data_IF_134453195261
#
_entry.id   IF_134453195261
#
_cell.length_a   1.000
_cell.length_b   1.000
_cell.length_c   1.000
_cell.angle_alpha   90.00
_cell.angle_beta   90.00
_cell.angle_gamma   90.00
#
_symmetry.space_group_name_H-M   'P 1'
#
loop_
_entity.id
_entity.type
_entity.pdbx_description
1 polymer ?
#
# COMPACT_ATOMS: atom_id res chain seq x y z
N UNK A 1 -5.99 -27.88 -3.46
CA UNK A 1 -4.60 -27.33 -3.51
C UNK A 1 -4.23 -28.50 -2.14
N UNK A 2 -3.12 -28.21 -2.08
CA UNK A 2 -2.12 -29.00 -0.93
C UNK A 2 -2.49 -28.33 0.01
N UNK A 3 -2.48 -29.64 1.17
CA UNK A 3 -2.37 -28.87 2.37
C UNK A 3 -1.50 -27.88 2.63
N UNK A 4 0.20 -27.92 2.27
CA UNK A 4 0.48 -26.86 2.39
C UNK A 4 0.40 -25.16 1.73
N UNK A 5 -0.72 -25.08 0.46
CA UNK A 5 -0.76 -23.69 0.22
C UNK A 5 -1.84 -23.31 1.22
N UNK A 6 -3.00 -24.01 1.71
CA UNK A 6 -4.01 -23.87 2.41
C UNK A 6 -3.41 -23.27 3.80
N UNK A 7 -2.31 -23.96 4.51
CA UNK A 7 -1.75 -23.76 5.70
C UNK A 7 -0.79 -22.31 5.47
N UNK A 8 -0.12 -22.07 4.53
CA UNK A 8 0.63 -20.51 3.44
C UNK A 8 -0.32 -19.75 3.23
N UNK A 9 -2.02 -19.93 2.99
CA UNK A 9 -2.66 -18.62 2.56
C UNK A 9 -3.33 -18.42 4.11
N UNK A 10 -3.37 -19.18 4.74
CA UNK A 10 -4.08 -18.82 5.99
C UNK A 10 -3.07 -17.87 7.15
N UNK A 11 -1.76 -18.71 6.80
CA UNK A 11 -0.84 -17.50 7.61
C UNK A 11 -0.42 -16.34 6.79
N UNK A 12 -0.53 -16.19 5.99
CA UNK A 12 -0.35 -14.87 4.59
C UNK A 12 -1.36 -14.01 5.33
N UNK A 13 -2.99 -14.77 5.58
CA UNK A 13 -4.06 -14.01 5.81
C UNK A 13 -4.08 -13.31 7.09
N UNK A 14 -3.13 -14.04 8.17
CA UNK A 14 -3.33 -13.70 9.41
C UNK A 14 -2.15 -12.85 9.54
N UNK A 15 -1.01 -12.69 9.10
CA UNK A 15 0.07 -11.67 9.28
C UNK A 15 -0.53 -10.47 8.79
N UNK A 16 -1.16 -10.63 7.66
CA UNK A 16 -1.75 -9.76 7.09
C UNK A 16 -2.68 -8.80 7.53
N UNK A 17 -4.02 -9.33 8.42
CA UNK A 17 -4.49 -8.48 9.85
C UNK A 17 -3.88 -8.50 10.41
N UNK A 18 -2.97 -8.79 11.11
CA UNK A 18 -2.23 -8.58 12.79
C UNK A 18 -1.65 -7.10 11.70
N UNK A 19 -0.96 -6.85 10.72
CA UNK A 19 -0.04 -6.35 10.32
C UNK A 19 -0.52 -4.83 10.74
N UNK A 20 -2.32 -4.74 10.11
CA UNK A 20 -3.00 -3.43 10.02
C UNK A 20 -3.20 -3.34 11.79
N UNK A 21 -3.23 -3.91 12.53
CA UNK A 21 -3.18 -3.30 14.05
C UNK A 21 -2.27 -3.06 14.50
N UNK A 22 -1.04 -3.43 14.38
CA UNK A 22 0.34 -3.48 14.38
C UNK A 22 0.84 -2.17 14.49
N UNK A 23 0.39 -1.78 12.92
CA UNK A 23 0.63 -0.30 12.06
C UNK A 23 0.03 0.35 12.72
N UNK A 24 -1.36 0.21 13.01
CA UNK A 24 -2.37 1.07 14.07
C UNK A 24 -2.03 1.93 15.35
N UNK A 25 -1.13 0.85 16.22
CA UNK A 25 -0.14 0.76 17.37
C UNK A 25 0.82 1.89 16.96
N UNK A 26 1.88 1.52 16.13
CA UNK A 26 2.45 2.13 15.72
C UNK A 26 2.61 4.00 15.53
N UNK A 27 1.29 3.81 14.67
CA UNK A 27 0.97 5.18 14.10
C UNK A 27 -0.02 6.33 15.29
N UNK A 28 0.17 5.42 16.77
CA UNK A 28 -0.80 6.34 17.36
C UNK A 28 1.13 6.75 19.06
N UNK A 29 2.09 6.31 18.52
CA UNK A 29 3.51 6.47 19.32
C UNK A 29 4.37 7.38 18.30
N UNK A 30 4.23 7.14 16.74
CA UNK A 30 4.97 7.81 15.91
C UNK A 30 4.28 8.21 14.87
N UNK A 31 5.21 9.50 14.63
CA UNK A 31 4.40 10.19 13.48
C UNK A 31 4.41 8.92 11.77
N UNK A 32 3.46 9.13 11.50
CA UNK A 32 3.17 8.31 10.42
C UNK A 32 4.60 7.51 9.44
N UNK A 33 4.85 9.18 8.66
CA UNK A 33 5.25 9.34 7.52
C UNK A 33 6.93 8.53 8.08
N UNK A 34 7.31 9.16 9.25
CA UNK A 34 8.51 8.73 10.00
C UNK A 34 8.42 7.76 10.17
N UNK A 35 7.66 6.58 10.65
CA UNK A 35 7.60 5.51 11.36
C UNK A 35 8.07 4.69 9.67
N UNK A 36 6.94 4.70 8.48
CA UNK A 36 7.14 4.60 7.56
C UNK A 36 8.40 4.67 6.38
N UNK A 37 8.88 5.65 6.61
CA UNK A 37 10.44 5.79 6.64
C UNK A 37 11.38 5.18 7.12
N UNK A 38 11.27 4.75 8.49
CA UNK A 38 12.46 3.67 8.99
C UNK A 38 12.34 2.69 9.04
N UNK A 39 10.85 1.98 8.64
CA UNK A 39 10.68 0.93 7.86
C UNK A 39 11.08 0.56 7.00
N UNK A 40 10.89 1.61 5.64
CA UNK A 40 11.76 1.09 4.17
C UNK A 40 13.33 1.68 4.67
N UNK A 41 13.93 2.41 5.48
CA UNK A 41 15.08 1.96 5.50
C UNK A 41 15.81 0.53 6.25
N UNK A 42 15.04 0.18 7.00
CA UNK A 42 15.02 -1.84 7.70
C UNK A 42 15.47 -2.06 6.25
N UNK A 43 14.53 -2.12 5.88
CA UNK A 43 13.95 -2.99 4.13
C UNK A 43 14.79 -3.04 3.49
N UNK A 44 15.53 -1.57 3.36
CA UNK A 44 16.67 -1.35 2.49
C UNK A 44 18.33 -2.00 2.94
N UNK A 45 18.23 -1.52 4.24
CA UNK A 45 19.19 -2.10 4.74
C UNK A 45 19.57 -3.57 4.59
N UNK A 46 18.34 -4.55 5.10
CA UNK A 46 18.31 -5.86 4.72
C UNK A 46 18.84 -6.32 3.52
N UNK A 47 17.88 -5.79 2.55
CA UNK A 47 17.93 -6.61 1.21
C UNK A 47 18.74 -6.33 0.41
N UNK A 48 19.19 -4.68 0.46
CA UNK A 48 20.79 -4.21 -0.84
C UNK A 48 21.59 -5.17 -0.79
N UNK A 49 22.08 -5.37 0.43
CA UNK A 49 23.58 -6.56 0.24
C UNK A 49 23.20 -7.59 -0.58
N UNK A 50 22.02 -8.24 -0.84
CA UNK A 50 21.77 -9.69 -1.58
C UNK A 50 21.34 -9.88 -2.75
N UNK A 51 20.91 -8.62 -3.40
CA UNK A 51 20.08 -8.12 -4.78
C UNK A 51 21.55 -7.03 -5.72
N UNK A 52 20.97 -7.26 -7.27
CA UNK A 52 21.94 -6.62 -8.00
C UNK A 52 20.86 -5.33 -8.08
N UNK A 53 21.39 -4.09 -8.82
CA UNK A 53 20.93 -2.96 -8.97
C UNK A 53 20.61 -3.21 -10.35
N UNK A 54 19.26 -3.21 -10.70
CA UNK A 54 18.50 -3.34 -12.15
C UNK A 54 18.64 -1.98 -13.11
N UNK A 55 19.36 -1.85 -13.17
CA UNK A 55 20.68 -0.62 -13.99
C UNK A 55 19.43 0.07 -15.34
N UNK A 56 19.18 -1.24 -15.92
CA UNK A 56 18.71 -0.76 -17.23
C UNK A 56 17.20 -0.70 -16.67
N UNK A 57 16.76 -0.69 -15.57
CA UNK A 57 15.26 -0.56 -14.93
C UNK A 57 15.12 0.78 -13.24
N UNK A 58 16.45 1.34 -13.11
CA UNK A 58 16.35 1.81 -12.41
C UNK A 58 14.88 3.24 -12.46
N UNK A 59 14.93 3.69 -13.45
CA UNK A 59 13.99 4.90 -13.68
C UNK A 59 12.34 4.52 -13.21
N UNK A 60 12.02 3.17 -14.01
CA UNK A 60 10.81 2.75 -13.56
C UNK A 60 10.49 2.26 -12.22
N UNK A 61 11.88 1.94 -11.16
CA UNK A 61 12.33 1.27 -9.92
C UNK A 61 11.50 2.67 -9.42
N UNK A 62 12.47 3.65 -9.53
CA UNK A 62 11.59 4.74 -9.25
C UNK A 62 10.64 5.36 -9.52
N UNK A 63 9.97 5.70 -10.55
CA UNK A 63 8.46 5.78 -10.82
C UNK A 63 7.48 4.91 -9.64
N UNK A 64 7.93 3.25 -9.61
CA UNK A 64 7.11 2.68 -8.54
C UNK A 64 7.38 3.03 -6.94
N UNK A 65 8.41 3.19 -6.67
CA UNK A 65 9.33 3.71 -6.07
C UNK A 65 8.12 5.37 -5.01
N UNK A 66 8.08 5.87 -6.25
CA UNK A 66 6.96 6.88 -5.49
C UNK A 66 5.37 6.79 -5.85
N UNK A 67 5.12 6.29 -6.93
CA UNK A 67 3.91 5.69 -6.93
C UNK A 67 3.34 4.57 -5.40
N UNK A 68 3.93 3.49 -5.42
CA UNK A 68 3.84 2.40 -4.38
C UNK A 68 4.38 2.66 -3.21
N UNK A 69 5.51 3.05 -2.64
CA UNK A 69 6.74 3.66 -1.66
C UNK A 69 5.91 4.59 -0.79
N UNK A 70 6.07 5.75 -1.74
CA UNK A 70 5.61 7.41 -1.48
C UNK A 70 4.17 7.79 -1.46
N UNK A 71 3.88 7.81 -2.27
CA UNK A 71 1.80 7.70 -2.53
C UNK A 71 1.36 6.78 -1.96
N UNK A 72 1.40 5.63 -2.14
CA UNK A 72 0.74 4.63 -1.40
C UNK A 72 0.80 4.28 -0.30
N UNK A 73 2.66 3.84 0.26
CA UNK A 73 2.33 3.83 2.26
C UNK A 73 2.09 4.75 3.33
N UNK A 74 2.80 5.99 2.06
CA UNK A 74 2.99 7.45 2.82
C UNK A 74 1.15 7.73 3.54
N UNK A 75 0.47 7.77 2.55
CA UNK A 75 -0.69 8.09 2.03
C UNK A 75 -1.85 7.24 3.28
N UNK A 76 -1.61 5.96 3.19
CA UNK A 76 -2.05 4.38 4.34
C UNK A 76 -1.44 4.58 5.78
N UNK A 77 -0.60 5.29 6.17
CA UNK A 77 0.40 5.16 6.98
C UNK A 77 -0.40 6.55 7.71
N UNK A 78 -0.44 7.90 7.06
CA UNK A 78 -1.50 9.28 7.55
C UNK A 78 -3.40 8.87 7.44
N UNK A 79 -3.22 8.06 6.69
CA UNK A 79 -4.97 7.30 6.48
C UNK A 79 -5.46 6.64 7.44
N UNK A 80 -4.68 5.50 8.13
CA UNK A 80 -5.41 4.72 9.39
C UNK A 80 -4.57 5.41 10.39
N UNK A 81 -3.94 6.51 10.85
CA UNK A 81 -3.64 7.37 12.29
C UNK A 81 -5.17 7.80 12.67
N UNK A 82 -6.26 8.04 12.01
CA UNK A 82 -7.36 8.93 11.99
C UNK A 82 -8.64 7.54 11.48
N UNK A 83 -8.30 6.43 11.29
CA UNK A 83 -9.35 5.36 11.11
C UNK A 83 -9.17 4.37 12.01
N UNK A 84 -10.38 3.28 11.93
CA UNK A 84 -10.03 1.86 12.80
C UNK A 84 -9.60 1.18 11.64
N UNK A 85 -8.80 -0.38 12.50
CA UNK A 85 -7.88 -0.89 11.43
C UNK A 85 -8.87 -1.50 10.98
N UNK A 86 -9.89 -2.18 11.58
CA UNK A 86 -11.15 -2.84 10.60
C UNK A 86 -11.85 -2.46 9.51
N UNK A 87 -12.09 -0.71 9.22
CA UNK A 87 -12.58 -0.18 8.28
C UNK A 87 -11.71 0.31 7.31
N UNK A 88 -10.10 0.52 8.24
CA UNK A 88 -9.25 0.73 7.01
C UNK A 88 -8.50 -0.61 6.01
N UNK A 89 -8.75 -1.75 6.52
CA UNK A 89 -8.78 -3.17 6.56
C UNK A 89 -9.70 -3.29 5.24
N UNK A 90 -11.34 -2.96 5.37
CA UNK A 90 -12.14 -2.51 4.20
C UNK A 90 -11.97 -1.93 2.89
N UNK A 91 -11.68 -0.64 3.40
CA UNK A 91 -10.99 0.19 2.33
C UNK A 91 -10.09 -0.41 1.40
N UNK A 92 -9.17 -0.61 2.40
CA UNK A 92 -7.88 -1.30 1.57
C UNK A 92 -8.18 -2.75 0.26
N UNK A 93 -9.26 -3.19 0.32
CA UNK A 93 -9.56 -4.47 -0.58
C UNK A 93 -9.98 -3.65 -1.53
N UNK A 94 -10.55 -2.55 -1.85
CA UNK A 94 -10.82 -1.66 -3.21
C UNK A 94 -9.64 -1.32 -3.84
N UNK A 95 -8.05 -2.32 -3.38
CA UNK A 95 -6.98 -2.24 -4.18
C UNK A 95 -7.41 -2.80 -5.45
N UNK A 96 -8.16 -4.20 -5.71
CA UNK A 96 -8.47 -5.25 -6.41
C UNK A 96 -8.78 -4.69 -6.94
N UNK A 97 -10.25 -3.84 -7.27
CA UNK A 97 -11.12 -2.89 -8.23
C UNK A 97 -10.32 -2.20 -9.10
N UNK A 98 -8.94 -1.23 -8.22
CA UNK A 98 -8.83 -0.43 -8.83
C UNK A 98 -7.72 -0.83 -9.61
N UNK A 99 -6.48 -1.76 -9.70
CA UNK A 99 -5.80 -2.73 -10.47
C UNK A 99 -6.40 -3.43 -11.33
N UNK A 100 -7.90 -3.60 -11.52
CA UNK A 100 -8.92 -4.54 -12.55
C UNK A 100 -8.47 -2.93 -13.58
N UNK A 101 -9.37 -1.62 -12.75
CA UNK A 101 -10.00 -0.74 -13.78
C UNK A 101 -8.38 -0.07 -14.67
N UNK A 102 -7.34 -0.22 -13.71
CA UNK A 102 -6.09 0.60 -13.99
C UNK A 102 -5.45 -0.24 -15.31
N UNK A 103 -5.61 -1.34 -14.67
CA UNK A 103 -5.16 -2.96 -16.20
C UNK A 103 -5.97 -2.65 -17.15
N UNK A 104 -7.62 -2.34 -17.49
CA UNK A 104 -7.93 -2.15 -18.32
C UNK A 104 -7.81 -0.89 -18.87
N UNK A 105 -7.78 0.22 -18.13
CA UNK A 105 -7.31 1.38 -19.47
C UNK A 105 -5.95 1.44 -19.46
N UNK A 106 -4.91 0.90 -19.00
CA UNK A 106 -3.02 1.07 -19.39
C UNK A 106 -2.47 0.00 -20.05
N UNK A 107 -3.44 -1.01 -19.75
CA UNK A 107 -3.02 -2.57 -20.28
C UNK A 107 -3.56 -3.11 -21.54
N UNK A 108 -4.68 -2.53 -21.53
CA UNK A 108 -5.91 -2.52 -22.52
C UNK A 108 -6.59 -4.09 -22.17
N UNK A 109 -6.65 -4.52 -21.28
CA UNK A 109 -6.86 -5.86 -20.49
C UNK A 109 -8.39 -6.08 -20.33
N UNK A 110 -8.27 -7.19 -20.64
CA UNK A 110 -10.10 -7.10 -20.97
C UNK A 110 -10.94 -7.43 -19.75
N UNK A 111 -11.99 -7.39 -18.99
CA UNK A 111 -12.92 -8.11 -17.51
C UNK A 111 -14.34 -8.23 -17.97
N UNK A 112 -14.81 -9.08 -17.59
CA UNK A 112 -15.87 -9.65 -18.18
C UNK A 112 -16.82 -8.50 -17.38
N UNK A 113 -18.43 -8.92 -17.73
CA UNK A 113 -19.52 -8.77 -17.02
C UNK A 113 -19.93 -8.48 -15.21
N UNK A 114 -19.25 -10.20 -14.81
CA UNK A 114 -19.20 -10.47 -13.23
C UNK A 114 -18.23 -10.10 -13.17
N UNK A 115 -17.19 -9.02 -13.43
CA UNK A 115 -16.19 -8.58 -12.22
C UNK A 115 -16.20 -7.05 -12.55
N UNK A 116 -17.32 -6.83 -13.85
CA UNK A 116 -17.37 -5.36 -13.47
C UNK A 116 -18.55 -4.95 -12.01
N UNK A 117 -19.98 -5.91 -12.45
CA UNK A 117 -20.75 -5.87 -11.39
C UNK A 117 -20.00 -6.26 -9.42
N UNK A 118 -19.26 -6.56 -9.64
CA UNK A 118 -18.21 -7.20 -8.40
C UNK A 118 -17.35 -5.52 -8.01
N UNK A 119 -17.05 -5.14 -9.15
CA UNK A 119 -16.31 -3.90 -8.46
C UNK A 119 -17.48 -2.64 -8.03
N UNK A 120 -18.41 -2.98 -8.59
CA UNK A 120 -19.30 -1.89 -8.64
C UNK A 120 -20.22 -2.09 -6.59
N UNK A 121 -20.18 -3.50 -6.65
CA UNK A 121 -21.30 -3.94 -5.43
C UNK A 121 -19.58 -3.54 -4.51
N UNK A 122 -18.27 -3.79 -4.81
CA UNK A 122 -17.28 -3.06 -3.90
C UNK A 122 -17.51 -1.91 -3.17
N UNK A 123 -17.21 -0.96 -4.13
CA UNK A 123 -17.63 0.16 -3.88
C UNK A 123 -18.76 1.14 -3.16
N UNK A 124 -20.22 0.25 -3.50
CA UNK A 124 -21.04 0.35 -2.68
C UNK A 124 -20.41 0.11 -1.19
N UNK A 125 -20.20 -1.06 -0.74
CA UNK A 125 -20.18 -1.63 0.34
C UNK A 125 -19.05 -0.98 1.06
N UNK A 126 -18.16 -0.27 0.31
CA UNK A 126 -17.29 0.87 1.41
C UNK A 126 -18.04 2.07 1.36
N UNK A 127 -19.05 2.82 0.96
CA UNK A 127 -19.97 3.40 0.85
C UNK A 127 -20.77 3.94 2.03
N UNK A 128 -21.22 2.43 2.19
CA UNK A 128 -22.37 2.00 3.18
C UNK A 128 -21.73 1.94 4.56
N UNK A 129 -19.95 1.72 4.83
CA UNK A 129 -19.07 1.51 6.07
C UNK A 129 -19.05 3.00 6.08
N UNK A 130 -18.61 4.18 5.19
CA UNK A 130 -17.96 5.30 5.48
C UNK A 130 -19.55 6.29 6.05
N UNK A 131 -20.71 5.93 5.95
CA UNK A 131 -21.55 6.39 5.93
C UNK A 131 -22.08 5.88 7.53
N UNK A 132 -22.12 4.49 8.04
CA UNK A 132 -22.40 4.22 9.43
C UNK A 132 -22.14 5.49 10.69
N UNK A 133 -23.56 5.71 11.40
CA UNK A 133 -23.53 6.51 12.44
C UNK A 133 -22.58 6.05 13.61
N UNK A 134 -21.63 6.52 14.47
CA UNK A 134 -20.78 6.30 15.33
C UNK A 134 -19.46 5.41 15.15
N UNK A 135 -19.15 5.69 13.58
CA UNK A 135 -17.74 5.12 13.45
C UNK A 135 -16.68 6.86 14.38
N UNK A 136 -16.10 6.45 15.18
CA UNK A 136 -14.93 8.01 15.37
C UNK A 136 -14.10 7.84 14.79
N UNK A 137 -14.09 7.22 13.24
CA UNK A 137 -13.17 7.03 12.35
C UNK A 137 -13.71 8.70 11.63
N UNK A 138 -12.49 9.26 10.82
CA UNK A 138 -12.47 10.43 10.24
C UNK A 138 -12.90 10.19 8.83
N UNK A 139 -14.25 11.06 8.49
CA UNK A 139 -13.96 10.90 6.76
C UNK A 139 -12.76 11.32 6.30
N UNK A 140 -12.26 12.24 6.35
CA UNK A 140 -10.63 12.89 5.58
C UNK A 140 -9.57 11.88 5.88
N UNK A 141 -9.71 10.86 6.55
CA UNK A 141 -8.75 9.88 6.85
C UNK A 141 -8.90 8.46 5.91
N UNK A 142 -10.20 8.34 6.41
CA UNK A 142 -10.85 6.95 4.87
C UNK A 142 -10.60 7.86 3.65
N UNK A 143 -10.85 8.59 3.41
CA UNK A 143 -11.29 9.28 1.95
C UNK A 143 -8.83 9.55 1.31
N UNK A 144 -8.87 9.66 2.53
CA UNK A 144 -6.75 9.53 2.47
C UNK A 144 -6.55 8.07 2.15
N UNK A 145 -7.03 6.95 2.79
CA UNK A 145 -6.95 5.53 3.12
C UNK A 145 -7.36 4.94 1.32
N UNK A 146 -8.51 5.64 0.98
CA UNK A 146 -8.75 5.37 -0.52
C UNK A 146 -7.89 6.07 -1.06
N UNK A 147 -7.48 7.21 -1.72
CA UNK A 147 -6.44 7.82 -2.32
C UNK A 147 -4.79 6.97 -2.35
N UNK A 148 -4.62 5.99 -1.12
CA UNK A 148 -3.30 5.44 -0.59
C UNK A 148 -3.48 4.03 -1.97
N UNK A 149 -5.09 3.92 -2.09
CA UNK A 149 -5.34 2.53 -2.01
C UNK A 149 -5.53 2.47 -4.31
N UNK A 150 -6.37 3.85 -4.46
CA UNK A 150 -5.81 4.84 -5.82
C UNK A 150 -4.26 4.47 -6.70
N UNK A 151 -3.63 4.95 -5.35
CA UNK A 151 -2.05 4.99 -5.96
C UNK A 151 -1.18 3.47 -6.24
N UNK A 152 -2.15 2.67 -4.86
CA UNK A 152 -1.62 1.35 -5.43
C UNK A 152 -2.17 0.96 -6.63
N UNK A 153 -3.11 0.96 -6.60
CA UNK A 153 -3.77 0.71 -7.98
C UNK A 153 -2.63 0.81 -9.38
N UNK A 154 -2.29 2.14 -9.62
CA UNK A 154 -1.39 2.57 -10.07
C UNK A 154 0.18 1.82 -10.32
N UNK A 155 0.53 1.75 -9.16
CA UNK A 155 1.56 1.29 -9.01
C UNK A 155 1.66 -0.43 -9.20
N UNK A 156 0.33 -1.14 -9.45
CA UNK A 156 -0.04 -2.48 -9.54
C UNK A 156 0.17 -2.69 -11.24
N UNK A 157 -0.12 -1.50 -11.87
CA UNK A 157 -0.08 -1.51 -13.30
C UNK A 157 1.73 -1.30 -14.16
N UNK A 158 2.28 -0.51 -13.20
CA UNK A 158 3.84 -0.60 -13.07
C UNK A 158 4.54 -1.48 -13.17
N UNK A 159 4.69 -2.06 -11.97
CA UNK A 159 5.11 -3.28 -11.60
C UNK A 159 4.18 -4.36 -12.24
N UNK A 160 3.44 -4.63 -12.71
CA UNK A 160 3.38 -5.27 -13.87
C UNK A 160 3.79 -5.15 -15.41
N UNK A 161 4.32 -4.59 -15.81
CA UNK A 161 4.85 -4.05 -16.64
C UNK A 161 6.49 -4.43 -16.61
N UNK A 162 6.66 -4.39 -15.70
CA UNK A 162 8.40 -4.44 -14.99
C UNK A 162 8.74 -6.36 -14.49
N UNK A 163 8.40 -6.85 -15.71
CA UNK A 163 8.51 -8.73 -15.45
C UNK A 163 9.35 -9.39 -15.16
N UNK A 164 10.76 -8.22 -15.49
CA UNK A 164 12.02 -8.71 -16.05
C UNK A 164 13.01 -8.58 -14.50
N UNK A 165 11.98 -7.72 -13.86
CA UNK A 165 13.03 -7.93 -12.38
C UNK A 165 12.27 -8.42 -11.24
N UNK A 166 12.64 -9.23 -10.37
CA UNK A 166 12.32 -10.07 -8.96
C UNK A 166 12.08 -9.28 -8.58
N UNK A 167 10.60 -10.09 -7.39
CA UNK A 167 9.81 -9.04 -6.49
C UNK A 167 10.87 -8.66 -5.87
N UNK A 168 11.96 -9.56 -4.90
CA UNK A 168 13.41 -9.04 -3.65
C UNK A 168 13.75 -8.05 -4.29
N UNK A 169 14.24 -8.07 -5.29
CA UNK A 169 15.09 -6.92 -6.02
C UNK A 169 14.33 -5.22 -6.23
N UNK A 170 12.86 -5.82 -6.57
CA UNK A 170 12.22 -4.61 -6.68
C UNK A 170 12.18 -3.64 -5.68
N UNK A 171 11.31 -4.84 -4.31
CA UNK A 171 11.08 -4.39 -2.84
C UNK A 171 12.41 -3.89 -2.40
N UNK A 172 13.69 -3.96 -2.28
CA UNK A 172 14.91 -3.64 -2.10
C UNK A 172 15.04 -2.01 -2.52
N UNK A 173 14.89 -2.07 -3.85
CA UNK A 173 15.49 -1.09 -4.77
C UNK A 173 13.93 0.23 -4.55
N UNK A 174 13.23 -0.42 -4.47
CA UNK A 174 12.03 0.40 -4.01
C UNK A 174 11.76 1.06 -2.74
N UNK A 175 12.26 0.09 -1.61
CA UNK A 175 12.51 0.78 -0.49
C UNK A 175 13.59 1.36 0.07
N UNK A 176 14.73 1.68 -0.70
CA UNK A 176 16.11 2.58 -0.52
C UNK A 176 15.39 3.74 -1.78
N UNK A 177 14.89 3.81 -2.63
CA UNK A 177 14.36 5.58 -2.86
C UNK A 177 13.38 5.79 -1.97
N UNK A 178 12.34 5.17 -1.50
CA UNK A 178 11.29 5.32 -0.58
C UNK A 178 11.65 6.12 0.34
N UNK A 179 12.79 5.64 1.54
CA UNK A 179 12.62 5.97 2.69
C UNK A 179 13.35 7.54 2.55
N UNK A 180 14.17 8.07 1.74
CA UNK A 180 14.87 9.57 1.79
C UNK A 180 13.47 10.21 1.53
N UNK A 181 12.65 9.81 0.33
CA UNK A 181 11.09 10.62 0.12
C UNK A 181 10.24 10.96 1.24
N UNK A 182 9.84 9.67 1.93
CA UNK A 182 9.43 9.87 3.06
C UNK A 182 9.72 10.92 4.53
N UNK A 183 11.09 10.58 4.52
CA UNK A 183 12.01 11.21 5.29
C UNK A 183 11.44 12.73 5.22
N UNK A 184 11.96 13.37 3.76
CA UNK A 184 11.86 14.25 3.29
C UNK A 184 10.64 15.19 3.46
N UNK A 185 9.51 14.34 3.39
CA UNK A 185 8.02 14.76 3.90
C UNK A 185 7.54 14.77 5.25
N UNK A 186 7.88 14.03 5.64
CA UNK A 186 8.12 14.13 7.28
C UNK A 186 8.72 14.91 7.67
N UNK A 187 9.94 15.48 7.85
CA UNK A 187 10.31 16.73 7.92
C UNK A 187 9.79 18.25 7.75
N UNK A 188 9.05 18.11 6.59
CA UNK A 188 7.98 19.05 6.22
C UNK A 188 6.68 19.29 7.09
N UNK A 189 6.66 17.94 6.88
CA UNK A 189 4.85 18.09 8.03
C UNK A 189 4.93 17.56 8.70
N UNK A 190 5.54 16.86 9.12
CA UNK A 190 5.39 16.45 10.83
C UNK A 190 6.55 16.80 11.85
N UNK A 191 5.74 16.46 12.88
CA UNK A 191 6.95 17.38 14.16
C UNK A 191 6.58 16.16 15.25
N UNK A 192 7.37 16.01 16.06
CA UNK A 192 7.85 15.08 17.11
C UNK A 192 8.82 13.88 16.42
N UNK A 193 9.26 13.77 15.78
CA UNK A 193 10.34 12.60 15.43
C UNK A 193 11.28 12.36 16.16
N UNK A 194 11.69 13.15 17.12
CA UNK A 194 12.70 12.85 18.09
C UNK A 194 12.40 13.44 19.59
N UNK A 195 11.45 12.89 19.74
CA UNK A 195 10.97 13.34 21.29
C UNK A 195 10.84 11.77 22.63
#
# INVERSE_FOLDING_TARGET
MKFVDLLLLVLSTFFLGTNFVAVKIGVEQFPPLFMMAMRFTLVAVLLIPFVKAPRDRMFQVFLISVSMGTAHFGLFFIGISGVDAAITAIIFQLGVPFSIIFAWLFLHETFGRRRAFGILIAFVGVIFIAGTPGSQSSHLHMFIVLASVFAWGIAAVQIKRLRDVDAITLTAWMALFSAPQLYLISAITESGQIT
#
